data_IF_654789276204
#
_entry.id   IF_654789276204
#
_cell.length_a   1.000
_cell.length_b   1.000
_cell.length_c   1.000
_cell.angle_alpha   90.00
_cell.angle_beta   90.00
_cell.angle_gamma   90.00
#
_symmetry.space_group_name_H-M   'P 1'
#
loop_
_entity.id
_entity.type
_entity.pdbx_description
1 polymer ?
#
# COMPACT_ATOMS: atom_id res chain seq x y z
N UNK A 1 -18.38 -11.00 -28.57
CA UNK A 1 -17.43 -9.39 -28.66
C UNK A 1 -18.38 -8.93 -28.32
N UNK A 2 -17.96 -7.63 -27.48
CA UNK A 2 -18.03 -6.46 -28.31
C UNK A 2 -17.67 -4.82 -27.75
N UNK A 3 -16.73 -4.86 -26.68
CA UNK A 3 -16.08 -3.24 -26.15
C UNK A 3 -15.18 -3.82 -25.67
N UNK A 4 -13.92 -3.39 -26.51
CA UNK A 4 -12.64 -3.71 -26.53
C UNK A 4 -11.95 -2.59 -27.60
N UNK A 5 -11.23 -1.24 -26.52
CA UNK A 5 -10.63 -0.17 -26.94
C UNK A 5 -9.01 -0.45 -26.54
N UNK A 6 -8.18 -1.55 -27.17
CA UNK A 6 -6.66 -1.63 -27.26
C UNK A 6 -5.60 -1.16 -27.58
N UNK A 7 -5.06 -0.48 -27.19
CA UNK A 7 -4.07 -0.04 -27.67
C UNK A 7 -2.90 -0.15 -26.68
N UNK A 8 -2.09 -1.38 -27.51
CA UNK A 8 -0.95 -1.72 -26.40
C UNK A 8 0.13 -1.70 -27.15
N UNK A 9 1.32 -1.43 -26.79
CA UNK A 9 2.41 -0.95 -27.36
C UNK A 9 3.89 -2.01 -26.58
N UNK A 10 4.16 -3.43 -26.72
CA UNK A 10 4.70 -4.37 -26.10
C UNK A 10 6.05 -4.84 -27.02
N UNK A 11 7.33 -4.47 -26.05
CA UNK A 11 8.95 -4.56 -26.71
C UNK A 11 9.36 -4.98 -25.73
N UNK A 12 10.07 -6.38 -26.35
CA UNK A 12 10.72 -7.33 -25.73
C UNK A 12 9.86 -7.97 -24.48
N UNK A 13 9.04 -8.12 -24.03
CA UNK A 13 7.96 -8.66 -23.28
C UNK A 13 7.31 -9.91 -23.29
N UNK A 14 7.05 -10.27 -21.90
CA UNK A 14 5.72 -11.38 -22.04
C UNK A 14 4.49 -11.08 -21.13
N UNK A 15 3.53 -11.05 -22.30
CA UNK A 15 2.59 -10.57 -21.75
C UNK A 15 1.20 -11.59 -21.83
N UNK A 16 0.45 -12.18 -20.89
CA UNK A 16 -0.31 -13.10 -20.38
C UNK A 16 -2.14 -11.83 -19.95
N UNK A 17 -2.74 -11.37 -21.25
CA UNK A 17 -4.20 -11.45 -20.13
C UNK A 17 -5.46 -11.79 -20.68
N UNK A 18 -5.66 -12.27 -19.31
CA UNK A 18 -7.17 -12.79 -19.55
C UNK A 18 -8.11 -11.82 -19.19
N UNK A 19 -9.25 -11.25 -19.82
CA UNK A 19 -10.56 -10.35 -19.68
C UNK A 19 -11.57 -10.52 -20.24
N UNK A 20 -12.93 -10.39 -20.15
CA UNK A 20 -14.08 -10.41 -20.75
C UNK A 20 -14.63 -9.23 -21.09
N UNK A 21 -14.65 -7.48 -21.03
CA UNK A 21 -14.59 -6.18 -20.60
C UNK A 21 -13.18 -5.79 -20.37
N UNK A 22 -12.81 -4.60 -21.74
CA UNK A 22 -11.54 -4.07 -21.06
C UNK A 22 -11.43 -2.54 -22.70
N UNK A 23 -11.00 -1.85 -21.85
CA UNK A 23 -10.48 -0.35 -22.66
C UNK A 23 -9.14 -0.49 -22.11
N UNK A 24 -8.36 -0.52 -22.46
CA UNK A 24 -7.27 -0.82 -22.49
C UNK A 24 -6.32 0.06 -23.15
N UNK A 25 -5.31 1.02 -22.44
CA UNK A 25 -3.79 1.70 -23.19
C UNK A 25 -2.48 1.36 -22.35
N UNK A 26 -2.11 0.26 -23.17
CA UNK A 26 -0.78 0.29 -22.31
C UNK A 26 0.91 -0.15 -22.87
N UNK A 27 1.91 0.29 -22.24
CA UNK A 27 2.92 -0.03 -22.99
C UNK A 27 3.95 -0.63 -21.68
N UNK A 28 4.57 -1.80 -22.58
CA UNK A 28 5.09 -2.69 -21.41
C UNK A 28 6.61 -2.90 -22.45
N UNK A 29 7.54 -3.12 -21.86
CA UNK A 29 9.17 -3.59 -22.30
C UNK A 29 9.91 -3.81 -21.28
N UNK A 30 10.30 -5.13 -21.70
CA UNK A 30 11.44 -5.71 -20.59
C UNK A 30 10.87 -6.21 -19.49
N UNK A 31 9.42 -6.47 -20.09
CA UNK A 31 9.10 -7.06 -18.83
C UNK A 31 8.09 -8.26 -18.64
N UNK A 32 7.62 -9.32 -17.85
CA UNK A 32 6.79 -10.00 -17.65
C UNK A 32 5.61 -10.10 -17.00
N UNK A 33 4.02 -9.48 -17.69
CA UNK A 33 3.02 -9.35 -17.31
C UNK A 33 2.01 -10.10 -17.25
N UNK A 34 1.07 -10.35 -15.75
CA UNK A 34 -0.02 -11.36 -15.95
C UNK A 34 -0.79 -11.03 -15.54
N UNK A 35 -1.91 -10.80 -16.13
CA UNK A 35 -3.12 -10.38 -16.26
C UNK A 35 -4.35 -11.45 -15.62
N UNK A 36 -5.27 -11.02 -14.77
CA UNK A 36 -6.37 -11.81 -15.06
C UNK A 36 -7.94 -10.93 -14.40
N UNK A 37 -8.92 -10.57 -15.11
CA UNK A 37 -10.08 -9.58 -14.56
C UNK A 37 -11.14 -9.77 -15.50
N UNK A 38 -12.21 -9.66 -14.55
CA UNK A 38 -13.25 -9.52 -15.64
C UNK A 38 -13.93 -8.56 -16.14
N UNK A 39 -14.21 -7.40 -15.65
CA UNK A 39 -13.85 -5.86 -15.99
C UNK A 39 -12.75 -4.84 -15.79
N UNK A 40 -12.29 -4.14 -16.68
CA UNK A 40 -11.09 -3.49 -16.82
C UNK A 40 -11.14 -2.60 -17.54
N UNK A 41 -10.64 -1.11 -16.84
CA UNK A 41 -10.09 -0.47 -17.94
C UNK A 41 -8.73 0.19 -17.06
N UNK A 42 -7.52 0.36 -18.15
CA UNK A 42 -6.26 0.29 -17.77
C UNK A 42 -5.84 1.76 -18.31
N UNK A 43 -4.76 2.46 -17.83
CA UNK A 43 -3.56 3.04 -18.40
C UNK A 43 -2.69 2.52 -17.41
N UNK A 44 -1.85 1.80 -18.50
CA UNK A 44 -0.66 1.02 -17.93
C UNK A 44 0.89 1.22 -18.44
N UNK A 45 1.68 1.29 -17.88
CA UNK A 45 3.52 1.71 -18.29
C UNK A 45 4.43 0.73 -17.54
N UNK A 46 4.69 -0.55 -17.89
CA UNK A 46 5.47 -1.39 -17.45
C UNK A 46 6.91 -1.29 -17.95
N UNK A 47 7.96 -1.14 -17.35
CA UNK A 47 9.35 -1.53 -18.04
C UNK A 47 10.34 -2.07 -16.93
N UNK A 48 10.80 -2.95 -17.71
CA UNK A 48 11.65 -3.79 -16.49
C UNK A 48 11.35 -4.38 -14.94
N UNK A 49 10.05 -5.11 -15.52
CA UNK A 49 9.35 -5.39 -14.37
C UNK A 49 8.94 -6.63 -14.31
N UNK A 50 7.98 -7.54 -13.34
CA UNK A 50 7.62 -8.64 -13.34
C UNK A 50 6.09 -8.40 -12.55
N UNK A 51 5.24 -8.32 -13.56
CA UNK A 51 3.67 -7.44 -13.15
C UNK A 51 2.55 -9.14 -12.36
N UNK A 52 2.03 -9.08 -11.62
CA UNK A 52 0.92 -10.05 -11.70
C UNK A 52 -0.34 -9.41 -11.07
N UNK A 53 -1.55 -9.33 -11.99
CA UNK A 53 -2.52 -8.91 -11.52
C UNK A 53 -3.51 -9.41 -11.69
N UNK A 54 -4.29 -9.78 -10.52
CA UNK A 54 -5.93 -10.36 -10.30
C UNK A 54 -7.12 -9.93 -9.88
N UNK A 55 -7.34 -9.43 -10.69
CA UNK A 55 -9.13 -8.70 -10.12
C UNK A 55 -10.25 -8.80 -10.81
N UNK A 56 -10.78 -8.55 -9.99
CA UNK A 56 -12.73 -8.97 -10.10
C UNK A 56 -13.28 -7.63 -11.27
N UNK A 57 -13.14 -6.62 -10.56
CA UNK A 57 -13.64 -5.37 -11.29
C UNK A 57 -12.34 -4.59 -10.92
N UNK A 58 -11.43 -3.81 -12.50
CA UNK A 58 -10.50 -2.80 -11.69
C UNK A 58 -10.79 -1.78 -12.66
N UNK A 59 -10.14 -0.18 -12.44
CA UNK A 59 -10.05 0.74 -12.86
C UNK A 59 -8.40 0.82 -12.58
N UNK A 60 -7.57 0.88 -13.12
CA UNK A 60 -6.29 1.04 -12.98
C UNK A 60 -5.13 1.86 -13.38
N UNK A 61 -4.61 2.88 -12.84
CA UNK A 61 -3.70 3.76 -13.59
C UNK A 61 -2.54 3.03 -12.62
N UNK A 62 -1.50 2.60 -13.83
CA UNK A 62 -0.05 1.79 -13.06
C UNK A 62 0.94 2.37 -13.78
N UNK A 63 1.79 2.92 -12.86
CA UNK A 63 3.40 3.35 -13.48
C UNK A 63 4.51 2.30 -12.82
N UNK A 64 4.64 1.30 -13.28
CA UNK A 64 5.74 -0.08 -12.86
C UNK A 64 7.03 0.09 -13.46
N UNK A 65 8.00 0.36 -12.85
CA UNK A 65 9.53 0.16 -13.03
C UNK A 65 10.57 -0.49 -12.43
N UNK A 66 11.54 -1.43 -12.74
CA UNK A 66 12.12 -1.73 -12.19
C UNK A 66 11.98 -2.60 -10.84
N UNK A 67 11.15 -3.23 -11.05
CA UNK A 67 9.76 -3.85 -9.82
C UNK A 67 9.60 -4.60 -9.84
N UNK A 68 9.01 -5.66 -9.21
CA UNK A 68 8.61 -7.05 -8.54
C UNK A 68 6.94 -6.52 -8.13
N UNK A 69 5.79 -6.83 -8.72
CA UNK A 69 4.49 -6.60 -7.84
C UNK A 69 3.76 -7.74 -8.08
N UNK A 70 2.80 -7.74 -7.50
CA UNK A 70 1.91 -8.68 -6.90
C UNK A 70 0.34 -8.65 -6.62
N UNK A 71 -0.36 -7.93 -7.15
CA UNK A 71 -1.89 -7.89 -6.64
C UNK A 71 -3.18 -8.79 -6.91
N UNK A 72 -3.51 -8.80 -5.62
CA UNK A 72 -4.78 -9.60 -5.75
C UNK A 72 -6.12 -8.68 -5.33
N UNK A 73 -7.07 -8.82 -6.34
CA UNK A 73 -7.89 -7.83 -5.81
C UNK A 73 -9.29 -8.12 -5.96
N UNK A 74 -10.73 -7.93 -5.41
CA UNK A 74 -11.94 -8.06 -5.96
C UNK A 74 -12.40 -6.83 -6.38
N UNK A 75 -12.25 -5.70 -5.89
CA UNK A 75 -12.54 -4.62 -6.47
C UNK A 75 -11.77 -3.43 -6.04
N UNK A 76 -11.13 -2.95 -7.48
CA UNK A 76 -9.50 -2.01 -6.99
C UNK A 76 -9.91 -0.94 -8.36
N UNK A 77 -9.95 0.73 -7.37
CA UNK A 77 -9.37 1.71 -8.21
C UNK A 77 -8.35 1.71 -7.33
N UNK A 78 -7.46 2.19 -8.56
CA UNK A 78 -5.77 2.03 -7.91
C UNK A 78 -5.19 2.94 -8.75
N UNK A 79 -4.47 4.11 -8.43
CA UNK A 79 -3.31 4.34 -9.27
C UNK A 79 -1.98 4.40 -8.69
N UNK A 80 -1.41 4.10 -9.10
CA UNK A 80 0.00 3.06 -8.42
C UNK A 80 1.42 3.56 -9.04
N UNK A 81 2.21 3.88 -8.35
CA UNK A 81 3.57 4.41 -8.83
C UNK A 81 4.55 3.49 -8.12
N UNK A 82 5.73 2.71 -8.95
CA UNK A 82 6.04 1.54 -7.92
C UNK A 82 7.61 1.40 -8.61
N UNK A 83 8.69 2.13 -8.33
CA UNK A 83 10.01 2.03 -8.84
C UNK A 83 11.11 1.48 -8.04
N UNK A 84 11.67 0.73 -8.41
CA UNK A 84 12.81 -0.27 -7.58
C UNK A 84 12.40 -0.84 -6.43
N UNK A 85 10.69 -1.63 -6.80
CA UNK A 85 10.47 -1.83 -5.27
C UNK A 85 9.86 -3.89 -5.62
N UNK A 86 9.58 -4.31 -4.16
CA UNK A 86 8.90 -5.52 -4.18
C UNK A 86 7.75 -4.97 -3.31
N UNK A 87 6.47 -5.48 -3.79
CA UNK A 87 4.96 -5.19 -3.91
C UNK A 87 3.81 -6.08 -3.65
N UNK A 88 3.78 -6.33 -2.33
CA UNK A 88 2.54 -7.66 -2.48
C UNK A 88 0.93 -6.93 -1.43
N UNK A 89 0.33 -6.81 -2.60
CA UNK A 89 -1.12 -6.71 -1.77
C UNK A 89 -2.60 -7.50 -2.10
N UNK A 90 -2.63 -7.72 -0.91
CA UNK A 90 -4.05 -8.28 -1.29
C UNK A 90 -5.34 -7.76 -0.46
N UNK A 91 -6.36 -7.43 -1.31
CA UNK A 91 -7.60 -7.06 -0.73
C UNK A 91 -8.88 -7.06 -1.72
N UNK A 92 -10.12 -6.82 -0.89
CA UNK A 92 -11.06 -7.43 -1.23
C UNK A 92 -12.05 -6.56 -1.66
N UNK A 93 -11.35 -4.70 -1.21
CA UNK A 93 -12.27 -3.77 -2.05
C UNK A 93 -11.27 -2.64 -1.53
N UNK A 94 -10.90 -1.88 -2.63
CA UNK A 94 -9.92 -0.94 -2.85
C UNK A 94 -10.22 0.06 -3.53
N UNK A 95 -9.65 1.64 -2.88
CA UNK A 95 -9.45 2.65 -3.58
C UNK A 95 -8.17 3.05 -3.42
N UNK A 96 -7.06 3.00 -4.14
CA UNK A 96 -5.72 3.04 -3.39
C UNK A 96 -4.70 4.10 -4.41
N UNK A 97 -4.51 5.37 -3.92
CA UNK A 97 -3.22 6.40 -4.23
C UNK A 97 -2.04 5.56 -3.38
N UNK A 98 -0.76 5.16 -4.64
CA UNK A 98 0.08 4.32 -3.69
C UNK A 98 1.54 5.38 -4.54
N UNK A 99 2.23 5.63 -3.77
CA UNK A 99 3.91 5.84 -4.48
C UNK A 99 4.49 5.27 -4.03
N UNK A 100 5.43 4.00 -4.06
CA UNK A 100 6.00 3.45 -3.83
C UNK A 100 7.67 3.34 -4.35
N UNK A 101 8.76 3.66 -3.38
CA UNK A 101 9.65 3.77 -3.84
C UNK A 101 10.82 3.20 -3.27
N UNK A 102 12.22 2.53 -4.26
CA UNK A 102 12.92 1.33 -3.08
C UNK A 102 12.68 1.06 -2.18
N UNK A 103 11.75 0.32 -1.70
CA UNK A 103 11.00 -0.18 -0.93
C UNK A 103 10.31 -1.64 -0.84
N UNK A 104 10.11 -2.62 0.33
CA UNK A 104 9.59 -3.60 0.36
C UNK A 104 8.42 -3.11 0.83
N UNK A 105 6.75 -4.11 0.06
CA UNK A 105 5.70 -3.33 1.02
C UNK A 105 5.02 -5.06 1.05
N UNK A 106 4.31 -5.15 1.88
CA UNK A 106 3.45 -6.48 2.22
C UNK A 106 2.18 -5.82 2.98
N UNK A 107 0.76 -5.75 2.37
CA UNK A 107 -0.24 -4.94 2.43
C UNK A 107 -1.25 -6.54 2.56
N UNK A 108 -1.79 -6.82 3.05
CA UNK A 108 -3.32 -7.33 3.74
C UNK A 108 -4.38 -6.63 3.90
N UNK A 109 -5.69 -6.31 3.54
CA UNK A 109 -6.83 -5.99 4.14
C UNK A 109 -8.16 -6.13 3.20
N UNK A 110 -9.28 -6.06 4.11
CA UNK A 110 -10.36 -6.47 3.71
C UNK A 110 -10.79 -5.28 3.11
N UNK A 111 -11.60 -3.96 3.57
CA UNK A 111 -12.36 -2.97 3.02
C UNK A 111 -10.88 -1.87 3.30
N UNK A 112 -10.17 -0.78 2.25
CA UNK A 112 -9.52 -0.32 2.54
C UNK A 112 -9.53 0.82 1.08
N UNK A 113 -9.68 2.50 1.90
CA UNK A 113 -9.24 3.62 1.21
C UNK A 113 -7.86 4.13 1.42
N UNK A 114 -7.29 4.21 0.41
CA UNK A 114 -5.23 4.58 0.69
C UNK A 114 -4.89 5.93 0.05
N UNK A 115 -4.36 6.41 0.80
CA UNK A 115 -2.90 7.19 0.04
C UNK A 115 -1.58 6.91 0.88
N UNK A 116 -0.48 6.04 0.42
CA UNK A 116 0.54 5.71 0.80
C UNK A 116 1.79 6.38 0.22
N UNK A 117 2.27 6.92 1.23
CA UNK A 117 3.77 7.01 0.14
C UNK A 117 4.68 6.42 0.64
N UNK A 118 5.53 5.50 0.42
CA UNK A 118 6.80 4.57 0.83
C UNK A 118 7.65 5.15 0.18
N UNK A 119 8.84 5.40 1.02
CA UNK A 119 10.54 5.73 0.31
C UNK A 119 11.25 5.06 0.83
N UNK A 120 12.38 4.15 0.71
CA UNK A 120 13.47 3.54 1.46
C UNK A 120 13.18 2.76 2.55
N UNK A 121 12.07 1.97 2.52
CA UNK A 121 11.11 1.74 3.65
C UNK A 121 10.99 -0.07 3.82
N UNK A 122 11.05 -0.59 4.38
CA UNK A 122 9.95 -1.83 4.66
C UNK A 122 8.58 -1.60 5.63
N UNK A 123 7.75 -2.22 4.65
CA UNK A 123 6.56 -2.24 5.60
C UNK A 123 5.70 -2.85 5.10
N UNK A 124 4.58 -3.92 6.78
CA UNK A 124 3.82 -4.95 6.83
C UNK A 124 2.79 -4.28 7.39
N UNK A 125 1.49 -4.16 6.73
CA UNK A 125 0.49 -3.94 7.05
C UNK A 125 -0.50 -5.32 6.75
N UNK A 126 -1.23 -5.36 8.51
CA UNK A 126 -2.62 -6.28 7.98
C UNK A 126 -3.63 -5.66 8.81
N UNK A 127 -4.77 -5.79 8.17
CA UNK A 127 -5.91 -5.05 8.41
C UNK A 127 -7.46 -5.33 7.93
N UNK A 128 -8.49 -5.23 9.29
CA UNK A 128 -9.82 -5.45 8.55
C UNK A 128 -10.25 -4.27 7.38
N UNK A 129 -10.47 -3.60 8.09
CA UNK A 129 -11.12 -2.06 7.74
C UNK A 129 -10.16 -0.50 8.01
N UNK A 130 -9.63 -0.26 7.06
CA UNK A 130 -8.90 0.55 6.72
C UNK A 130 -9.16 1.96 6.38
N UNK A 131 -8.96 2.78 6.77
CA UNK A 131 -9.38 4.12 6.00
C UNK A 131 -7.64 5.44 6.55
N UNK A 132 -6.92 5.11 5.49
CA UNK A 132 -5.58 5.56 6.09
C UNK A 132 -4.74 6.59 4.93
N UNK A 133 -4.26 7.81 5.53
CA UNK A 133 -3.16 8.45 4.72
C UNK A 133 -1.52 8.25 5.82
N UNK A 134 -0.45 7.70 5.09
CA UNK A 134 0.85 6.84 5.15
C UNK A 134 1.45 7.70 4.56
N UNK A 135 2.42 7.93 5.23
CA UNK A 135 4.03 8.41 4.56
C UNK A 135 4.68 7.85 5.27
N UNK A 136 6.12 6.88 4.99
CA UNK A 136 6.92 6.14 5.21
C UNK A 136 8.19 6.51 4.77
N UNK A 137 9.32 6.95 5.11
CA UNK A 137 10.24 7.17 4.55
C UNK A 137 11.64 6.43 5.61
N UNK A 138 12.71 6.05 5.16
CA UNK A 138 13.63 5.53 5.80
C UNK A 138 13.57 4.43 6.90
N UNK A 139 12.16 3.64 7.40
CA UNK A 139 11.63 3.54 8.57
C UNK A 139 11.62 1.50 8.03
N UNK A 140 11.27 1.47 9.16
CA UNK A 140 11.02 -0.61 9.56
C UNK A 140 9.01 -0.43 10.03
N UNK A 141 8.36 -0.66 9.33
CA UNK A 141 6.96 -0.53 10.21
C UNK A 141 6.05 -1.75 10.02
N UNK A 142 5.73 -2.51 11.13
CA UNK A 142 4.62 -3.62 11.12
C UNK A 142 3.65 -3.09 12.19
N UNK A 143 2.26 -2.94 11.30
CA UNK A 143 0.90 -2.94 11.84
C UNK A 143 0.35 -4.06 11.51
N UNK A 144 -0.82 -4.31 12.04
CA UNK A 144 -1.91 -5.13 12.69
C UNK A 144 -2.47 -4.22 13.27
N UNK A 145 -3.59 -3.88 12.56
CA UNK A 145 -5.19 -3.26 13.30
C UNK A 145 -6.85 -4.12 12.87
N UNK A 146 -7.37 -3.81 13.22
CA UNK A 146 -9.27 -4.71 13.01
C UNK A 146 -9.72 -3.57 12.75
N UNK A 147 -9.77 -2.37 12.74
CA UNK A 147 -10.49 -0.53 12.37
C UNK A 147 -9.40 0.29 12.58
N UNK A 148 -8.81 1.07 11.91
CA UNK A 148 -8.46 2.08 11.80
C UNK A 148 -8.52 2.95 11.04
N UNK A 149 -8.97 4.18 11.49
CA UNK A 149 -8.55 5.47 10.38
C UNK A 149 -7.56 5.72 11.03
N UNK A 150 -6.40 6.23 10.17
CA UNK A 150 -5.07 6.87 10.70
C UNK A 150 -4.62 7.93 9.51
N UNK A 151 -4.09 8.45 9.91
CA UNK A 151 -2.97 9.74 8.80
C UNK A 151 -1.55 9.19 9.76
N UNK A 152 -0.64 8.66 9.21
CA UNK A 152 0.67 8.52 10.32
C UNK A 152 1.80 9.19 9.19
N UNK A 153 2.82 9.92 9.95
CA UNK A 153 3.93 10.14 9.18
C UNK A 153 5.12 9.42 10.06
N UNK A 154 5.78 8.22 9.42
CA UNK A 154 7.48 7.48 10.35
C UNK A 154 8.33 7.91 9.30
N UNK A 155 9.77 8.42 9.89
CA UNK A 155 10.69 9.28 9.22
C UNK A 155 12.08 8.61 10.44
N UNK A 156 12.70 7.28 9.55
CA UNK A 156 13.87 7.51 10.57
C UNK A 156 13.42 6.36 11.39
N UNK A 157 12.46 5.76 11.22
CA UNK A 157 12.00 4.69 12.84
C UNK A 157 12.06 3.35 12.64
N UNK A 158 11.55 2.86 13.90
CA UNK A 158 11.47 1.63 13.66
C UNK A 158 10.13 1.23 14.58
N UNK A 159 9.00 1.08 13.80
CA UNK A 159 7.35 0.70 14.71
C UNK A 159 6.65 -0.73 14.37
N UNK A 160 6.61 -0.99 15.27
CA UNK A 160 5.38 -1.81 16.03
C UNK A 160 4.17 -1.57 16.84
N UNK A 161 3.36 -2.31 15.62
CA UNK A 161 1.81 -1.45 16.64
C UNK A 161 1.19 -2.73 16.09
N UNK A 162 0.01 -3.16 17.18
CA UNK A 162 -0.57 -3.66 17.58
C UNK A 162 -2.02 -3.59 18.28
N UNK A 163 -3.19 -2.92 17.39
CA UNK A 163 -4.15 -2.70 18.01
C UNK A 163 -5.65 -3.16 17.40
N UNK A 164 -6.96 -3.18 18.53
CA UNK A 164 -8.29 -3.47 17.77
C UNK A 164 -9.20 -2.30 17.15
N UNK A 165 -8.52 -1.60 17.80
CA UNK A 165 -9.36 -0.08 17.11
C UNK A 165 -8.50 1.07 17.61
N UNK A 166 -8.09 1.68 16.29
CA UNK A 166 -7.53 3.02 16.50
C UNK A 166 -7.84 4.33 15.16
N UNK A 167 -7.71 5.43 16.02
CA UNK A 167 -8.01 6.76 15.34
C UNK A 167 -6.54 7.17 15.50
N UNK A 168 -5.73 7.43 14.64
CA UNK A 168 -4.64 7.86 15.38
C UNK A 168 -4.01 8.67 14.26
N UNK A 169 -3.93 10.05 14.21
CA UNK A 169 -3.01 10.82 14.13
C UNK A 169 -1.35 11.03 15.05
N UNK A 170 -0.40 10.49 14.12
CA UNK A 170 1.00 10.23 14.71
C UNK A 170 2.09 10.45 13.69
N UNK A 171 2.52 11.36 14.18
CA UNK A 171 3.84 11.50 13.73
C UNK A 171 5.16 10.93 14.61
N UNK A 172 6.17 10.23 13.93
CA UNK A 172 7.38 8.88 14.67
C UNK A 172 8.65 9.34 13.91
N UNK A 173 9.31 10.61 14.43
CA UNK A 173 10.94 10.49 13.61
C UNK A 173 12.14 10.00 15.03
N UNK A 174 12.93 9.28 14.01
CA UNK A 174 14.14 9.18 14.98
C UNK A 174 13.68 8.41 16.21
N UNK A 175 12.78 7.32 15.74
CA UNK A 175 12.29 6.75 17.72
C UNK A 175 12.35 5.04 17.36
N UNK A 176 11.74 4.67 18.19
CA UNK A 176 11.62 2.91 18.21
C UNK A 176 10.33 2.98 18.72
N UNK A 177 9.51 2.32 18.19
CA UNK A 177 8.44 2.38 19.19
C UNK A 177 7.40 0.89 18.88
N UNK A 178 7.34 0.37 20.08
CA UNK A 178 6.24 -0.30 20.46
C UNK A 178 5.05 0.13 21.17
N UNK A 179 3.73 -0.68 20.44
CA UNK A 179 2.74 -0.51 21.32
C UNK A 179 1.50 -1.54 21.07
N UNK A 180 1.10 -2.10 21.75
CA UNK A 180 -0.13 -3.09 22.04
C UNK A 180 -1.28 -2.20 22.73
N UNK A 181 -2.35 -2.19 21.97
CA UNK A 181 -3.62 -1.06 22.36
C UNK A 181 -5.19 -1.78 21.72
N UNK A 182 -6.01 -1.89 22.91
CA UNK A 182 -7.39 -2.62 22.34
C UNK A 182 -8.42 -1.10 21.95
N UNK A 183 -8.44 -0.16 22.62
CA UNK A 183 -8.97 1.26 21.94
C UNK A 183 -8.08 2.48 22.14
N UNK A 184 -7.57 2.83 20.78
CA UNK A 184 -6.67 3.96 20.94
C UNK A 184 -7.45 4.99 20.24
N UNK A 185 -6.97 6.47 20.76
CA UNK A 185 -7.23 7.57 19.82
C UNK A 185 -6.63 8.65 20.34
N UNK A 186 -5.45 8.62 19.29
CA UNK A 186 -3.91 9.28 19.72
C UNK A 186 -3.23 10.26 18.68
N UNK A 187 -3.52 11.23 19.57
CA UNK A 187 -2.53 12.49 18.62
C UNK A 187 -1.22 12.63 19.33
N UNK A 188 -0.41 11.80 18.79
CA UNK A 188 1.28 11.98 19.34
C UNK A 188 2.23 12.14 18.40
N UNK A 189 2.82 12.75 19.20
CA UNK A 189 4.38 13.51 18.22
C UNK A 189 5.60 12.81 19.19
N UNK A 190 5.89 11.81 18.11
CA UNK A 190 7.05 11.00 19.16
C UNK A 190 8.32 10.92 18.44
N UNK A 191 9.56 11.80 19.23
CA UNK A 191 10.88 12.34 18.73
C UNK A 191 11.70 11.29 19.32
N UNK A 192 13.01 11.23 18.96
CA UNK A 192 14.44 11.14 19.49
C UNK A 192 14.56 9.97 20.68
N UNK A 193 13.34 8.87 20.53
CA UNK A 193 13.07 8.56 21.65
C UNK A 193 12.99 6.63 21.49
N UNK A 194 12.68 6.18 22.41
CA UNK A 194 12.19 4.41 22.82
C UNK A 194 10.96 4.40 23.72
N UNK A 195 9.81 4.11 23.01
CA UNK A 195 8.78 3.84 23.72
C UNK A 195 8.22 2.59 23.24
N UNK A 196 7.65 2.38 24.82
CA UNK A 196 6.56 0.95 25.55
C UNK A 196 5.63 1.44 25.47
N UNK A 197 4.44 0.99 25.18
CA UNK A 197 3.21 0.79 25.57
C UNK A 197 2.30 -0.03 25.58
N UNK A 198 1.50 -0.34 26.45
CA UNK A 198 0.95 -1.73 26.47
C UNK A 198 -0.30 -0.97 27.45
N UNK A 199 -1.85 -0.74 26.47
CA UNK A 199 -2.85 -0.13 27.44
C UNK A 199 -4.11 -0.60 26.91
N UNK A 200 -5.25 -0.97 27.85
CA UNK A 200 -6.31 -1.39 27.39
C UNK A 200 -7.15 -0.27 26.65
N UNK A 201 -7.02 1.06 26.86
CA UNK A 201 -7.80 2.14 26.02
C UNK A 201 -7.04 3.45 27.21
N UNK A 202 -6.33 4.21 25.78
CA UNK A 202 -5.93 5.03 25.41
C UNK A 202 -5.98 6.61 24.70
N UNK A 203 -6.17 7.16 25.22
CA UNK A 203 -6.88 8.48 25.11
C UNK A 203 -5.72 9.83 25.35
N UNK A 204 -4.41 9.83 24.34
CA UNK A 204 -3.41 10.49 24.48
C UNK A 204 -3.28 11.58 23.06
N UNK A 205 -3.33 13.24 23.81
CA UNK A 205 -2.99 14.09 23.20
C UNK A 205 -1.38 13.94 23.67
N UNK A 206 -0.02 13.63 23.35
CA UNK A 206 1.11 13.97 23.61
C UNK A 206 2.33 13.80 23.08
N UNK A 207 2.98 14.66 23.09
CA UNK A 207 4.61 15.00 22.56
C UNK A 207 5.53 14.42 23.50
N UNK A 208 5.94 13.66 23.10
CA UNK A 208 7.07 12.83 24.04
C UNK A 208 8.49 13.11 23.32
N UNK A 209 9.09 14.41 23.12
CA UNK A 209 10.68 14.26 23.03
C UNK A 209 11.76 13.83 24.43
N UNK A 210 12.71 12.87 24.34
CA UNK A 210 13.53 12.42 24.45
C UNK A 210 14.88 13.21 24.16
N UNK A 211 16.06 14.33 24.78
CA UNK A 211 17.12 14.38 24.22
C UNK A 211 17.61 13.81 23.49
#
# INVERSE_FOLDING_TARGET
>A
SLISSISTRVSNSIVYNHSLISSILSMVSNSIVYNHSLIRSILSMVSNCIDYNHSLISSILTMVSNSIVYNHSLISSILSMVSNCIVYNHSLISSISTRVSNSIVYNHSVIHSISTRVSNSIVYNHSLIRSISTRVSNSIVYKHSLISSISTRVSNCIVYNHSLISSILSMVSNSIVYSQSLISSILSMVSNCIVYNHSLIRFISSRIVTV
#
